data_IF_944594648403
#
_entry.id   IF_944594648403
#
_cell.length_a   1.000
_cell.length_b   1.000
_cell.length_c   1.000
_cell.angle_alpha   90.00
_cell.angle_beta   90.00
_cell.angle_gamma   90.00
#
_symmetry.space_group_name_H-M   'P 1'
#
loop_
_entity.id
_entity.type
_entity.pdbx_description
1 polymer ?
#
# COMPACT_ATOMS: atom_id res chain seq x y z
N UNK A 1 -2.98 9.78 -24.04
CA UNK A 1 -1.77 8.53 -23.42
C UNK A 1 -2.34 8.28 -21.56
N UNK A 2 -2.01 7.35 -21.26
CA UNK A 2 -2.07 7.35 -19.43
C UNK A 2 -1.65 8.34 -18.82
N UNK A 3 -0.53 9.33 -19.55
CA UNK A 3 -0.33 10.52 -18.35
C UNK A 3 -1.38 11.43 -18.78
N UNK A 4 -2.29 11.32 -19.50
CA UNK A 4 -3.38 12.04 -19.48
C UNK A 4 -4.62 11.36 -19.01
N UNK A 5 -5.12 10.75 -18.11
CA UNK A 5 -5.52 9.48 -17.75
C UNK A 5 -6.61 10.51 -16.54
N UNK A 6 -6.15 11.63 -15.57
CA UNK A 6 -6.35 12.05 -14.30
C UNK A 6 -7.55 12.73 -15.01
N UNK A 7 -8.69 12.55 -14.20
CA UNK A 7 -10.13 13.10 -14.30
C UNK A 7 -10.61 13.07 -13.23
N UNK A 8 -11.27 14.75 -12.37
CA UNK A 8 -11.84 14.93 -11.52
C UNK A 8 -13.47 14.66 -11.54
N UNK A 9 -13.79 14.33 -12.74
CA UNK A 9 -15.42 14.25 -12.47
C UNK A 9 -15.62 13.24 -11.59
N UNK A 10 -17.19 13.36 -11.73
CA UNK A 10 -18.03 12.09 -10.72
C UNK A 10 -18.10 10.94 -11.36
N UNK A 11 -17.40 9.86 -10.45
CA UNK A 11 -17.46 8.28 -11.24
C UNK A 11 -18.60 7.89 -11.39
N UNK A 12 -18.99 6.56 -12.33
CA UNK A 12 -20.68 6.16 -12.82
C UNK A 12 -20.09 5.11 -11.77
N UNK A 13 -19.39 4.45 -11.48
CA UNK A 13 -19.62 3.21 -10.46
C UNK A 13 -18.31 3.61 -9.21
N UNK A 14 -19.32 3.38 -7.30
CA UNK A 14 -18.33 3.21 -6.68
C UNK A 14 -18.48 1.55 -5.83
N UNK A 15 -17.58 2.49 -4.27
CA UNK A 15 -18.13 1.07 -3.63
C UNK A 15 -19.19 1.18 -3.11
N UNK A 16 -20.01 1.85 -3.22
CA UNK A 16 -21.43 1.77 -2.77
C UNK A 16 -22.30 0.97 -3.49
N UNK A 17 -21.97 1.19 -4.97
CA UNK A 17 -22.65 0.30 -5.77
C UNK A 17 -22.31 -1.57 -5.19
N UNK A 18 -21.09 -1.88 -4.92
CA UNK A 18 -20.54 -3.16 -5.09
C UNK A 18 -20.63 -3.65 -3.17
N UNK A 19 -20.78 -2.44 -2.30
CA UNK A 19 -20.67 -3.15 -1.17
C UNK A 19 -21.87 -2.32 0.04
N UNK A 20 -22.79 -1.65 -0.85
CA UNK A 20 -23.86 -0.96 0.15
C UNK A 20 -23.58 0.00 0.53
N UNK A 21 -24.06 0.43 1.92
CA UNK A 21 -23.20 1.46 3.67
C UNK A 21 -21.60 1.34 4.22
N UNK A 22 -21.14 2.21 3.50
CA UNK A 22 -19.85 2.56 4.27
C UNK A 22 -19.78 2.15 5.34
N UNK A 23 -19.19 0.83 6.27
CA UNK A 23 -18.95 0.28 7.77
C UNK A 23 -17.42 1.72 8.35
N UNK A 24 -18.21 1.56 9.63
CA UNK A 24 -17.03 2.90 10.77
C UNK A 24 -16.57 1.74 11.59
N UNK A 25 -15.29 0.96 11.54
CA UNK A 25 -15.28 -0.25 12.47
C UNK A 25 -13.73 0.32 12.95
N UNK A 26 -13.02 1.13 12.44
CA UNK A 26 -11.54 1.76 12.73
C UNK A 26 -11.09 2.55 11.81
N UNK A 27 -9.92 3.71 12.38
CA UNK A 27 -9.45 4.83 11.37
C UNK A 27 -8.20 4.09 10.64
N UNK A 28 -7.54 2.84 11.11
CA UNK A 28 -6.38 2.40 10.50
C UNK A 28 -6.23 1.38 9.94
N UNK A 29 -5.32 1.19 9.01
CA UNK A 29 -5.01 -0.02 8.27
C UNK A 29 -3.73 -0.50 7.97
N UNK A 30 -3.45 -2.20 8.03
CA UNK A 30 -2.08 -2.37 7.79
C UNK A 30 -2.30 -3.13 6.46
N UNK A 31 -1.48 -3.04 5.47
CA UNK A 31 -1.64 -3.36 3.95
C UNK A 31 -0.57 -4.67 3.84
N UNK A 32 -0.47 -6.25 4.15
CA UNK A 32 0.75 -6.80 4.17
C UNK A 32 0.98 -7.66 3.13
N UNK A 33 1.97 -7.49 2.06
CA UNK A 33 2.17 -8.33 0.97
C UNK A 33 3.01 -9.49 1.14
N UNK A 34 3.12 -9.83 2.41
CA UNK A 34 3.72 -11.14 2.89
C UNK A 34 2.41 -12.37 3.60
N UNK A 35 2.43 -12.65 2.87
CA UNK A 35 1.57 -14.58 3.69
C UNK A 35 1.92 -14.99 5.25
N UNK A 36 3.54 -15.13 4.95
CA UNK A 36 3.79 -15.55 5.95
C UNK A 36 3.54 -14.50 7.48
N UNK A 37 3.79 -12.86 7.11
CA UNK A 37 3.34 -12.25 8.35
C UNK A 37 1.94 -12.02 8.43
N UNK A 38 1.42 -11.82 7.21
CA UNK A 38 -0.23 -12.16 7.44
C UNK A 38 -0.52 -13.09 8.75
N UNK A 39 -0.37 -14.83 8.58
CA UNK A 39 -0.39 -15.36 8.84
C UNK A 39 0.02 -15.40 10.28
N UNK A 40 1.15 -15.09 10.86
CA UNK A 40 1.63 -14.35 11.90
C UNK A 40 1.05 -13.82 12.42
N UNK A 41 0.27 -12.69 12.29
CA UNK A 41 -1.08 -11.81 12.89
C UNK A 41 -2.41 -12.28 13.16
N UNK A 42 -2.38 -13.30 12.08
CA UNK A 42 -3.67 -14.20 12.54
C UNK A 42 -3.42 -14.99 13.66
N UNK A 43 -2.29 -15.63 13.63
CA UNK A 43 -2.10 -16.69 14.81
C UNK A 43 -1.98 -16.07 16.14
N UNK A 44 -1.66 -14.61 16.08
CA UNK A 44 -0.83 -13.55 17.50
C UNK A 44 -1.88 -13.05 17.90
N UNK A 45 -2.39 -12.26 17.15
CA UNK A 45 -4.14 -11.14 17.71
C UNK A 45 -5.54 -11.83 17.78
N UNK A 46 -6.05 -11.31 18.30
CA UNK A 46 -7.33 -11.22 18.22
C UNK A 46 -7.82 -10.71 17.07
N UNK A 47 -8.72 -11.24 16.12
CA UNK A 47 -9.22 -10.96 14.91
C UNK A 47 -10.78 -11.12 14.73
N UNK A 48 -11.25 -10.46 13.67
CA UNK A 48 -12.71 -10.56 13.58
C UNK A 48 -12.55 -10.49 11.62
N UNK A 49 -12.81 -11.38 10.66
CA UNK A 49 -13.58 -11.05 9.44
C UNK A 49 -14.61 -9.77 9.05
N UNK A 50 -14.78 -9.04 9.22
CA UNK A 50 -15.72 -7.99 8.56
C UNK A 50 -15.68 -7.61 7.06
N UNK A 51 -15.07 -8.28 6.45
CA UNK A 51 -16.12 -8.59 4.84
C UNK A 51 -14.98 -9.10 3.80
N UNK A 52 -15.40 -8.75 3.05
CA UNK A 52 -14.14 -9.55 1.86
C UNK A 52 -14.35 -8.32 0.28
N UNK A 53 -12.74 -8.33 -0.16
CA UNK A 53 -12.85 -7.71 -1.33
C UNK A 53 -13.26 -8.92 -2.60
N UNK A 54 -14.07 -8.10 -3.42
CA UNK A 54 -14.46 -9.59 -4.32
C UNK A 54 -13.44 -8.57 -5.60
N UNK A 55 -13.11 -10.15 -6.66
CA UNK A 55 -12.86 -9.85 -7.55
C UNK A 55 -13.08 -11.44 -8.54
N UNK A 56 -13.42 -11.18 -10.23
CA UNK A 56 -13.26 -12.24 -10.55
C UNK A 56 -12.54 -13.22 -10.32
N UNK A 57 -11.61 -13.33 -9.51
CA UNK A 57 -10.46 -14.32 -9.77
C UNK A 57 -10.33 -14.87 -8.18
N UNK A 58 -11.34 -14.71 -7.35
CA UNK A 58 -11.18 -14.86 -6.06
C UNK A 58 -12.10 -13.76 -5.02
N UNK A 59 -11.57 -13.92 -3.62
CA UNK A 59 -12.09 -13.15 -2.90
C UNK A 59 -10.82 -12.83 -2.19
N UNK A 60 -10.64 -11.83 -1.27
CA UNK A 60 -9.38 -11.36 0.01
C UNK A 60 -10.10 -11.11 1.03
N UNK A 61 -10.00 -11.43 2.29
CA UNK A 61 -10.64 -11.62 3.48
C UNK A 61 -9.75 -10.30 4.30
N UNK A 62 -11.10 -9.25 4.90
CA UNK A 62 -10.78 -8.02 5.30
C UNK A 62 -11.34 -8.36 7.09
N UNK A 63 -10.03 -8.10 7.66
CA UNK A 63 -10.06 -8.28 9.41
C UNK A 63 -9.77 -6.87 9.93
N UNK A 64 -10.35 -7.17 11.47
CA UNK A 64 -10.13 -5.96 12.23
C UNK A 64 -9.59 -6.73 13.47
N UNK A 65 -8.69 -6.03 13.59
CA UNK A 65 -7.12 -6.84 14.93
C UNK A 65 -7.09 -5.87 15.84
N UNK A 66 -7.53 -6.66 17.20
CA UNK A 66 -7.05 -6.66 18.20
C UNK A 66 -5.61 -6.12 18.61
N UNK A 67 -5.17 -5.05 18.94
CA UNK A 67 -3.69 -4.53 18.89
C UNK A 67 -3.84 -3.90 20.08
N UNK A 68 -3.15 -4.49 21.68
CA UNK A 68 -3.18 -3.46 22.76
C UNK A 68 -4.42 -2.56 22.60
N UNK A 69 -5.71 -3.06 22.79
CA UNK A 69 -6.36 -2.29 22.70
C UNK A 69 -6.88 -1.67 21.77
N UNK A 70 -6.46 -1.58 20.59
CA UNK A 70 -6.69 -0.82 19.62
C UNK A 70 -6.83 -1.48 18.42
N UNK A 71 -8.11 -1.10 17.78
CA UNK A 71 -8.89 -1.98 16.53
C UNK A 71 -8.07 -1.45 15.22
N UNK A 72 -7.42 -2.66 14.52
CA UNK A 72 -6.61 -2.08 13.25
C UNK A 72 -7.50 -2.80 12.26
N UNK A 73 -7.78 -2.36 11.03
CA UNK A 73 -8.07 -3.45 9.94
C UNK A 73 -6.60 -4.10 9.55
N UNK A 74 -7.01 -5.25 8.66
CA UNK A 74 -5.67 -5.63 7.69
C UNK A 74 -6.27 -6.63 6.68
N UNK A 75 -5.70 -6.82 5.77
CA UNK A 75 -5.71 -7.56 4.99
C UNK A 75 -3.91 -7.70 4.14
N UNK A 76 -4.29 -9.19 3.29
CA UNK A 76 -3.05 -9.29 2.44
C UNK A 76 -3.26 -9.30 1.09
N UNK A 77 -2.61 -7.34 0.76
CA UNK A 77 -3.28 -7.08 -0.53
C UNK A 77 -2.43 -7.51 -1.65
N UNK A 78 -3.52 -7.67 -3.00
CA UNK A 78 -3.24 -8.12 -4.26
C UNK A 78 -1.75 -7.25 -4.45
N UNK A 79 -0.79 -8.37 -5.62
CA UNK A 79 0.48 -7.58 -6.26
C UNK A 79 0.10 -6.84 -7.11
N UNK A 80 0.48 -5.63 -7.72
CA UNK A 80 0.22 -4.74 -8.62
C UNK A 80 -0.34 -3.64 -8.24
N UNK A 81 -0.17 -2.38 -9.09
CA UNK A 81 -0.37 -0.99 -8.83
C UNK A 81 -2.23 -1.16 -8.73
N UNK A 82 -2.41 -1.99 -9.77
CA UNK A 82 -3.91 -1.85 -10.05
C UNK A 82 -4.84 -2.79 -8.78
N UNK A 83 -4.55 -3.73 -8.44
CA UNK A 83 -5.49 -4.72 -7.60
C UNK A 83 -4.83 -3.71 -6.50
N UNK A 84 -3.75 -3.42 -5.85
CA UNK A 84 -3.70 -3.09 -4.67
C UNK A 84 -3.95 -1.69 -4.32
N UNK A 85 -3.72 -0.94 -5.47
CA UNK A 85 -4.71 0.73 -4.98
C UNK A 85 -6.17 0.73 -5.30
N UNK A 86 -6.87 -0.50 -5.64
CA UNK A 86 -8.79 -0.88 -5.66
C UNK A 86 -8.78 -1.35 -3.97
N UNK A 87 -8.03 -2.39 -3.74
CA UNK A 87 -7.52 -3.04 -2.70
C UNK A 87 -8.31 -1.53 -1.52
N UNK A 88 -7.28 -1.05 -1.33
CA UNK A 88 -7.12 0.55 -0.17
C UNK A 88 -8.40 1.04 -0.44
N UNK A 89 -9.46 1.25 -1.37
CA UNK A 89 -10.29 2.08 -1.71
C UNK A 89 -11.75 0.90 -1.23
N UNK A 90 -11.69 -0.17 -1.02
CA UNK A 90 -12.42 -1.35 -0.91
C UNK A 90 -12.27 -1.45 0.41
N UNK A 91 -10.91 -1.42 1.03
CA UNK A 91 -11.35 -1.53 2.59
C UNK A 91 -11.54 -0.04 3.51
N UNK A 92 -11.25 0.92 2.87
CA UNK A 92 -11.81 2.26 3.46
C UNK A 92 -13.36 1.97 3.66
N UNK A 93 -13.91 1.50 2.61
CA UNK A 93 -15.68 1.82 2.56
C UNK A 93 -15.76 0.23 3.71
N UNK A 94 -15.43 -1.17 3.74
CA UNK A 94 -15.58 -2.02 4.59
C UNK A 94 -15.54 -1.70 6.07
N UNK A 95 -14.42 -0.66 6.53
CA UNK A 95 -13.30 -1.21 7.61
C UNK A 95 -13.75 1.02 8.01
N UNK A 96 -13.83 2.08 7.41
CA UNK A 96 -13.77 3.05 7.86
C UNK A 96 -12.31 3.42 7.66
N UNK A 97 -11.11 2.72 7.69
CA UNK A 97 -10.05 3.03 7.87
C UNK A 97 -9.74 4.47 6.73
N UNK A 98 -8.86 5.29 7.11
CA UNK A 98 -8.22 6.41 6.62
C UNK A 98 -7.11 6.35 6.27
N UNK A 99 -6.23 5.70 7.88
CA UNK A 99 -4.69 5.72 7.46
C UNK A 99 -4.27 4.47 7.29
N UNK A 100 -3.71 4.55 6.58
CA UNK A 100 -3.30 3.26 5.70
C UNK A 100 -1.17 3.35 6.13
N UNK A 101 -0.69 2.14 6.85
CA UNK A 101 0.66 1.84 6.61
C UNK A 101 0.86 0.49 5.39
N UNK A 102 1.63 1.11 4.62
CA UNK A 102 1.85 -0.43 4.03
C UNK A 102 3.57 -1.15 4.06
N UNK A 103 3.80 -2.25 4.09
CA UNK A 103 4.46 -3.00 4.63
C UNK A 103 4.79 -3.94 4.01
N UNK A 104 6.10 -4.18 2.91
CA UNK A 104 6.58 -5.55 2.25
C UNK A 104 7.99 -5.43 2.24
N UNK A 105 8.42 -5.78 0.52
CA UNK A 105 9.56 -5.52 1.04
C UNK A 105 10.16 -5.74 -0.76
N UNK A 106 11.34 -4.50 -1.15
CA UNK A 106 11.48 -4.22 -2.09
C UNK A 106 13.12 -4.79 -2.69
N UNK A 107 13.42 -4.54 -4.10
CA UNK A 107 14.94 -5.06 -4.40
C UNK A 107 15.52 -3.61 -4.33
N UNK A 108 16.87 -4.01 -3.80
CA UNK A 108 17.42 -2.33 -3.37
C UNK A 108 18.63 -2.46 -4.96
N UNK A 109 18.43 -1.18 -5.06
CA UNK A 109 19.36 -0.56 -6.41
C UNK A 109 21.00 0.54 -5.66
N UNK A 110 20.76 0.15 -4.18
CA UNK A 110 22.05 0.61 -3.59
C UNK A 110 22.33 -0.62 -2.40
N UNK A 111 22.45 -1.36 -2.41
CA UNK A 111 23.17 -2.41 -1.54
C UNK A 111 23.88 -1.89 0.12
N UNK A 112 24.77 -1.06 -0.44
CA UNK A 112 26.02 -0.36 0.48
C UNK A 112 24.78 0.56 1.46
N UNK A 113 23.76 1.19 1.21
CA UNK A 113 22.42 1.90 1.62
C UNK A 113 21.77 1.27 2.55
N UNK A 114 21.21 0.23 1.62
CA UNK A 114 19.86 0.14 2.50
C UNK A 114 20.19 -1.38 3.30
N UNK A 115 21.40 -2.26 3.18
CA UNK A 115 21.39 -3.33 4.13
C UNK A 115 21.28 -3.49 5.40
N UNK A 116 20.48 -4.34 5.59
CA UNK A 116 19.96 -4.66 7.27
C UNK A 116 18.71 -3.04 8.13
N UNK A 117 18.76 -2.18 7.18
CA UNK A 117 17.29 -1.51 7.21
C UNK A 117 16.31 -1.04 6.65
N UNK A 118 15.42 -0.43 7.24
CA UNK A 118 13.67 -0.31 6.99
C UNK A 118 14.36 0.89 5.89
N UNK A 119 13.90 0.69 4.69
CA UNK A 119 13.70 1.82 3.81
C UNK A 119 12.09 2.58 3.69
N UNK A 120 12.16 3.89 3.81
CA UNK A 120 11.36 4.53 4.15
C UNK A 120 10.75 5.33 2.72
N UNK A 121 9.79 5.33 2.32
CA UNK A 121 10.13 5.91 0.79
C UNK A 121 9.62 7.44 0.82
N UNK A 122 10.08 8.48 0.23
CA UNK A 122 9.85 9.61 0.20
C UNK A 122 8.93 10.26 -0.55
N UNK A 123 9.34 9.10 -1.45
CA UNK A 123 8.51 9.31 -3.14
C UNK A 123 8.81 7.99 -4.39
N UNK A 124 7.64 8.17 -4.89
CA UNK A 124 7.25 6.78 -5.39
C UNK A 124 7.65 7.64 -6.97
N UNK A 125 8.67 6.78 -7.62
CA UNK A 125 8.91 7.30 -9.28
C UNK A 125 7.51 6.17 -10.00
N UNK A 126 6.69 6.69 -10.79
CA UNK A 126 5.79 6.40 -11.21
C UNK A 126 5.68 6.06 -12.68
N UNK A 127 6.34 4.22 -12.65
CA UNK A 127 6.33 3.34 -13.46
C UNK A 127 4.73 2.17 -13.78
N UNK A 128 3.85 2.95 -13.49
CA UNK A 128 2.68 1.91 -13.47
C UNK A 128 1.75 2.94 -14.17
N UNK A 129 0.16 2.09 -14.59
CA UNK A 129 -0.57 2.79 -14.81
C UNK A 129 -1.87 3.47 -13.73
N UNK A 130 -1.69 3.18 -13.01
CA UNK A 130 -3.09 3.68 -11.74
C UNK A 130 -2.63 5.18 -11.12
N UNK A 131 -1.65 5.27 -10.62
CA UNK A 131 -1.54 6.75 -10.38
C UNK A 131 -2.04 7.40 -11.00
N UNK A 132 -1.52 7.52 -12.52
CA UNK A 132 -1.78 8.88 -13.19
C UNK A 132 -3.67 8.98 -13.59
N UNK A 133 -4.56 7.72 -12.80
CA UNK A 133 -5.36 7.94 -12.56
C UNK A 133 -6.06 8.92 -11.41
N UNK A 134 -5.42 8.89 -10.52
CA UNK A 134 -5.04 9.52 -9.43
C UNK A 134 -4.35 10.84 -8.54
N UNK A 135 -3.98 11.45 -10.21
CA UNK A 135 -2.83 12.52 -9.49
C UNK A 135 -2.66 13.00 -10.70
N UNK A 136 -2.18 14.13 -11.09
CA UNK A 136 -1.98 14.79 -12.73
C UNK A 136 -0.32 14.28 -12.75
N UNK A 137 0.03 14.57 -14.19
CA UNK A 137 1.23 13.57 -14.57
C UNK A 137 2.58 14.32 -14.03
N UNK A 138 3.37 12.91 -13.64
CA UNK A 138 4.48 14.01 -12.53
C UNK A 138 5.51 12.51 -13.26
N UNK A 139 6.83 12.87 -12.63
CA UNK A 139 7.65 11.11 -12.69
C UNK A 139 7.49 10.91 -11.06
N UNK A 140 7.22 11.61 -10.53
CA UNK A 140 7.48 11.54 -8.91
C UNK A 140 6.38 11.20 -8.23
N UNK A 141 5.62 10.78 -7.32
CA UNK A 141 4.86 11.18 -6.47
C UNK A 141 5.08 11.51 -4.87
N UNK A 142 4.99 12.46 -3.93
CA UNK A 142 5.51 12.46 -2.48
C UNK A 142 4.82 11.38 -1.30
N UNK A 143 5.23 10.72 -0.53
CA UNK A 143 4.74 10.22 0.20
C UNK A 143 5.19 10.78 1.44
N UNK A 144 4.01 11.97 1.68
CA UNK A 144 3.46 13.23 2.77
C UNK A 144 3.96 12.62 4.12
N UNK A 145 4.09 11.63 4.63
CA UNK A 145 4.50 11.11 6.19
C UNK A 145 5.78 10.44 6.56
N UNK A 146 6.59 10.63 5.18
CA UNK A 146 7.84 9.85 4.96
C UNK A 146 8.72 10.08 6.48
N UNK A 147 8.50 11.86 7.07
CA UNK A 147 9.33 12.34 7.76
C UNK A 147 8.57 11.66 9.25
N UNK A 148 7.34 11.40 9.36
CA UNK A 148 6.86 11.22 10.37
C UNK A 148 6.99 9.74 10.57
N UNK A 149 7.16 8.79 9.94
CA UNK A 149 7.69 7.61 10.00
C UNK A 149 8.91 7.65 10.16
N UNK A 150 10.04 8.35 9.88
CA UNK A 150 11.57 8.02 10.28
C UNK A 150 10.78 8.45 11.63
N UNK A 151 10.97 9.60 12.55
CA UNK A 151 10.87 9.64 13.74
C UNK A 151 10.18 9.28 14.73
N UNK A 152 9.42 8.10 14.61
CA UNK A 152 8.90 6.47 15.09
C UNK A 152 9.83 5.68 15.23
N UNK A 153 10.66 5.18 13.75
CA UNK A 153 11.66 4.26 13.79
C UNK A 153 13.17 4.77 14.52
N UNK A 154 13.15 6.27 14.52
CA UNK A 154 14.54 6.58 14.96
C UNK A 154 14.21 6.59 16.85
N UNK A 155 12.87 6.45 16.84
CA UNK A 155 12.77 6.42 18.38
C UNK A 155 12.66 5.22 19.07
N UNK A 156 12.11 4.43 18.17
CA UNK A 156 12.72 2.85 18.29
C UNK A 156 13.77 2.51 18.32
N UNK A 157 14.64 3.20 17.39
CA UNK A 157 15.67 2.56 17.37
C UNK A 157 15.64 1.44 16.36
N UNK A 158 15.01 1.44 15.03
CA UNK A 158 15.23 0.93 14.38
C UNK A 158 16.12 1.05 13.00
N UNK A 159 17.01 0.43 12.48
CA UNK A 159 18.26 0.66 11.48
C UNK A 159 17.02 1.09 10.33
N UNK A 160 17.02 2.11 9.83
CA UNK A 160 16.31 3.12 9.06
C UNK A 160 16.85 3.72 7.75
N UNK A 161 16.51 4.07 6.44
CA UNK A 161 16.92 5.12 5.80
C UNK A 161 15.82 5.98 4.83
N UNK A 162 16.07 6.97 4.66
CA UNK A 162 14.68 7.73 3.52
C UNK A 162 15.68 7.36 2.33
N UNK A 163 14.78 6.89 1.73
CA UNK A 163 15.01 6.84 0.09
C UNK A 163 13.96 7.39 -0.86
N UNK A 164 14.27 7.11 -2.38
CA UNK A 164 12.76 7.01 -3.41
C UNK A 164 13.06 5.57 -3.85
N UNK A 165 11.47 5.18 -4.33
CA UNK A 165 11.35 4.00 -4.54
C UNK A 165 10.51 3.81 -6.09
N UNK A 166 10.72 3.01 -6.52
CA UNK A 166 10.59 3.08 -8.11
C UNK A 166 9.30 1.50 -8.17
N UNK A 167 8.26 2.28 -8.75
CA UNK A 167 7.28 1.27 -8.73
C UNK A 167 6.70 1.10 -10.58
N UNK A 168 7.01 -0.05 -10.65
CA UNK A 168 6.95 -0.86 -11.80
C UNK A 168 5.59 -1.85 -12.11
N UNK A 169 4.77 -1.72 -13.00
CA UNK A 169 3.95 -2.87 -13.54
C UNK A 169 4.38 -4.56 -14.57
N UNK A 170 5.65 -3.72 -14.45
CA UNK A 170 6.27 -5.36 -15.38
C UNK A 170 7.70 -5.51 -15.19
N UNK A 171 7.32 -6.47 -13.78
CA UNK A 171 8.90 -6.98 -13.29
C UNK A 171 9.94 -7.71 -14.17
N UNK A 172 9.44 -8.00 -15.53
CA UNK A 172 10.40 -8.57 -15.88
C UNK A 172 11.56 -7.62 -16.92
N UNK A 173 11.01 -6.40 -17.12
CA UNK A 173 11.32 -5.21 -17.88
C UNK A 173 11.84 -4.22 -16.82
N UNK A 174 12.44 -4.26 -15.87
CA UNK A 174 13.80 -4.03 -15.28
C UNK A 174 14.89 -4.25 -15.45
N UNK A 175 15.48 -3.06 -16.70
CA UNK A 175 16.63 -3.27 -17.59
C UNK A 175 17.66 -2.99 -16.59
N UNK A 176 19.10 -3.13 -17.38
CA UNK A 176 20.14 -2.50 -17.34
C UNK A 176 20.59 -0.61 -17.10
N UNK A 177 19.69 -0.54 -18.20
CA UNK A 177 19.83 0.90 -18.52
C UNK A 177 18.78 1.61 -17.73
N UNK A 178 17.39 0.38 -17.24
CA UNK A 178 16.18 1.69 -16.05
C UNK A 178 17.36 1.54 -14.76
N UNK A 179 17.95 0.83 -14.65
CA UNK A 179 18.76 0.39 -13.07
C UNK A 179 19.27 1.79 -13.09
N UNK A 180 20.51 1.68 -14.10
CA UNK A 180 21.49 2.94 -14.24
C UNK A 180 21.22 4.57 -14.64
N UNK A 181 19.64 4.31 -14.67
CA UNK A 181 18.72 5.85 -14.94
C UNK A 181 18.31 5.87 -13.60
N UNK A 182 18.24 5.05 -12.61
CA UNK A 182 17.39 5.32 -11.20
C UNK A 182 18.29 5.28 -10.07
N UNK A 183 19.83 4.84 -9.84
CA UNK A 183 20.28 4.86 -9.08
C UNK A 183 21.32 5.78 -9.06
#
# INVERSE_FOLDING_TARGET
>A
MITDAFDNSEVLFGTKDFYGEQKHLCDKCMIVFSELIFEYMLDTYEHQEVGVIRCCNGITPVYVFDIEGMKIAGYLSHIGSALAGGDVIDVNWLTGAVKFIMFGSAGSLDSGLTTGKFVIPTHSYREEGLSYHYAPPADYIEVKNAKIVKAIFDELKLPNVLGKVWTTDAIYRETKAKFDARK
#
